data_IF_043950029107
#
_entry.id   IF_043950029107
#
_cell.length_a   1.000
_cell.length_b   1.000
_cell.length_c   1.000
_cell.angle_alpha   90.00
_cell.angle_beta   90.00
_cell.angle_gamma   90.00
#
_symmetry.space_group_name_H-M   'P 1'
#
loop_
_entity.id
_entity.type
_entity.pdbx_description
1 polymer ?
#
# COMPACT_ATOMS: atom_id res chain seq x y z
N UNK A 1 -11.08 -13.04 -29.52
CA UNK A 1 -10.53 -13.77 -27.84
C UNK A 1 -9.16 -13.79 -27.50
N UNK A 2 -8.95 -11.86 -27.54
CA UNK A 2 -7.69 -11.38 -26.55
C UNK A 2 -7.69 -10.25 -25.91
N UNK A 3 -9.45 -10.23 -25.47
CA UNK A 3 -9.76 -8.76 -24.75
C UNK A 3 -10.08 -9.16 -23.10
N UNK A 4 -10.78 -10.37 -23.08
CA UNK A 4 -10.85 -11.35 -21.58
C UNK A 4 -9.61 -11.34 -20.76
N UNK A 5 -8.29 -11.46 -21.10
CA UNK A 5 -7.32 -11.45 -19.87
C UNK A 5 -6.42 -10.55 -19.36
N UNK A 6 -6.79 -9.05 -20.21
CA UNK A 6 -5.66 -8.20 -20.47
C UNK A 6 -6.14 -7.22 -18.60
N UNK A 7 -7.22 -7.70 -18.30
CA UNK A 7 -7.70 -6.96 -17.27
C UNK A 7 -7.09 -7.96 -15.69
N UNK A 8 -7.64 -9.09 -16.39
CA UNK A 8 -6.79 -10.11 -15.00
C UNK A 8 -5.42 -10.11 -14.79
N UNK A 9 -4.34 -10.62 -16.54
CA UNK A 9 -2.99 -10.02 -16.12
C UNK A 9 -2.81 -8.94 -15.36
N UNK A 10 -3.67 -7.66 -15.36
CA UNK A 10 -3.53 -6.91 -14.62
C UNK A 10 -3.42 -6.61 -13.28
N UNK A 11 -4.80 -6.91 -12.91
CA UNK A 11 -4.82 -7.07 -11.21
C UNK A 11 -3.69 -8.74 -11.09
N UNK A 12 -3.20 -9.62 -11.41
CA UNK A 12 -2.00 -10.25 -11.21
C UNK A 12 -0.62 -9.52 -10.91
N UNK A 13 -0.38 -8.85 -12.21
CA UNK A 13 0.68 -7.67 -12.07
C UNK A 13 0.61 -6.70 -10.53
N UNK A 14 -0.88 -6.55 -10.21
CA UNK A 14 -0.94 -5.21 -8.86
C UNK A 14 -0.29 -5.98 -7.56
N UNK A 15 -0.76 -7.44 -7.35
CA UNK A 15 -0.52 -8.10 -6.20
C UNK A 15 0.79 -9.09 -6.18
N UNK A 16 1.82 -8.97 -7.55
CA UNK A 16 3.07 -9.02 -7.06
C UNK A 16 3.52 -7.85 -7.31
N UNK A 17 3.37 -6.37 -7.33
CA UNK A 17 4.05 -5.10 -7.59
C UNK A 17 4.30 -5.03 -5.70
N UNK A 18 5.81 -4.35 -5.78
CA UNK A 18 6.01 -3.64 -4.30
C UNK A 18 5.15 -2.45 -4.05
N UNK A 19 5.27 -1.29 -5.37
CA UNK A 19 4.86 -0.63 -5.70
C UNK A 19 4.15 -0.42 -7.15
N UNK A 20 2.84 0.43 -6.91
CA UNK A 20 2.65 1.12 -8.05
C UNK A 20 2.48 2.02 -8.26
N UNK A 21 3.09 2.67 -9.87
CA UNK A 21 2.96 4.05 -10.08
C UNK A 21 2.38 4.05 -11.39
N UNK A 22 1.21 5.39 -11.40
CA UNK A 22 0.39 5.97 -12.29
C UNK A 22 0.82 7.23 -12.48
N UNK A 23 0.73 7.55 -14.51
CA UNK A 23 1.23 8.90 -14.60
C UNK A 23 -1.19 9.49 -15.10
N UNK A 24 -0.97 10.21 -13.96
CA UNK A 24 -2.53 10.68 -13.85
C UNK A 24 -2.31 12.45 -14.36
N UNK A 25 -1.28 12.26 -15.46
CA UNK A 25 -1.68 14.08 -16.10
C UNK A 25 -2.39 14.21 -17.10
N UNK A 26 -3.33 12.43 -17.94
CA UNK A 26 -4.51 13.02 -18.69
C UNK A 26 -5.84 11.94 -17.42
N UNK A 27 -7.16 12.72 -17.73
CA UNK A 27 -7.98 11.63 -16.68
C UNK A 27 -8.62 10.78 -17.21
N UNK A 28 -8.77 9.86 -17.08
CA UNK A 28 -9.08 8.36 -17.40
C UNK A 28 -9.61 7.69 -16.29
N UNK A 29 -10.62 7.36 -16.23
CA UNK A 29 -11.74 6.17 -15.53
C UNK A 29 -10.95 5.20 -15.05
N UNK A 30 -10.12 4.45 -16.26
CA UNK A 30 -9.92 3.45 -16.44
C UNK A 30 -8.47 3.20 -14.84
N UNK A 31 -7.95 4.58 -15.35
CA UNK A 31 -6.55 5.03 -14.43
C UNK A 31 -7.08 4.84 -13.04
N UNK A 32 -8.26 5.71 -12.42
CA UNK A 32 -8.33 5.78 -11.41
C UNK A 32 -9.20 5.01 -10.70
N UNK A 33 -10.11 3.40 -11.54
CA UNK A 33 -10.37 2.66 -11.26
C UNK A 33 -9.38 1.73 -10.39
N UNK A 34 -8.22 1.55 -11.56
CA UNK A 34 -6.81 0.84 -11.07
C UNK A 34 -5.95 1.30 -9.96
N UNK A 35 -6.38 3.24 -9.55
CA UNK A 35 -5.26 3.41 -8.16
C UNK A 35 -6.38 2.82 -6.85
N UNK A 36 -7.68 2.57 -7.25
CA UNK A 36 -8.61 2.52 -6.06
C UNK A 36 -7.82 0.90 -5.74
N UNK A 37 -8.34 0.24 -6.69
CA UNK A 37 -7.75 -1.64 -6.75
C UNK A 37 -6.79 -1.64 -6.31
N UNK A 38 -5.82 -1.13 -6.44
CA UNK A 38 -4.70 -0.86 -6.11
C UNK A 38 -4.25 -1.00 -4.61
N UNK A 39 -5.01 0.50 -4.05
CA UNK A 39 -5.09 0.65 -2.73
C UNK A 39 -5.76 -0.20 -1.88
N UNK A 40 -6.92 -0.88 -2.55
CA UNK A 40 -7.72 -2.12 -1.68
C UNK A 40 -6.57 -3.45 -1.88
N UNK A 41 -5.63 -3.52 -2.14
CA UNK A 41 -4.74 -4.57 -2.54
C UNK A 41 -3.59 -4.47 -1.73
N UNK A 42 -3.74 -3.26 -0.62
CA UNK A 42 -2.66 -2.50 0.70
C UNK A 42 -1.29 -1.97 -0.24
N UNK A 43 -1.03 -2.09 -1.64
CA UNK A 43 0.09 -1.71 -2.45
C UNK A 43 0.34 -0.03 -1.99
N UNK A 44 1.64 0.27 -1.90
CA UNK A 44 1.65 1.49 -1.88
C UNK A 44 1.59 2.08 -3.22
N UNK A 45 1.12 3.33 -3.47
CA UNK A 45 0.49 3.48 -4.94
C UNK A 45 1.34 5.23 -4.93
N UNK A 46 2.29 5.42 -6.32
CA UNK A 46 2.43 6.79 -6.36
C UNK A 46 1.56 7.00 -8.02
N UNK A 47 1.01 8.36 -7.36
CA UNK A 47 0.28 9.37 -8.61
C UNK A 47 0.63 10.20 -9.42
N UNK A 48 1.94 10.22 -10.38
CA UNK A 48 2.20 11.66 -11.04
C UNK A 48 1.55 12.38 -12.03
N UNK A 49 1.68 13.43 -12.10
CA UNK A 49 0.96 14.28 -13.09
C UNK A 49 1.96 15.51 -13.37
N UNK A 50 2.19 15.89 -14.64
CA UNK A 50 2.68 17.47 -14.97
C UNK A 50 2.30 18.37 -14.49
N UNK A 51 2.86 19.27 -14.03
CA UNK A 51 2.01 20.23 -13.31
C UNK A 51 1.70 20.90 -14.04
N UNK A 52 1.49 21.01 -15.06
CA UNK A 52 0.14 22.05 -15.95
C UNK A 52 -1.35 21.04 -16.02
N UNK A 53 -1.40 19.85 -15.16
CA UNK A 53 -2.37 19.06 -15.52
C UNK A 53 -2.67 18.15 -14.07
N UNK A 54 -3.03 19.52 -13.32
CA UNK A 54 -3.79 18.73 -11.40
C UNK A 54 -4.84 17.81 -11.55
N UNK A 55 -4.65 16.94 -11.12
CA UNK A 55 -6.01 15.92 -10.98
C UNK A 55 -6.61 16.40 -9.71
N UNK A 56 -7.46 17.31 -9.44
CA UNK A 56 -8.23 17.83 -8.51
C UNK A 56 -8.85 16.44 -7.54
N UNK A 57 -9.39 15.48 -8.50
CA UNK A 57 -10.41 14.48 -7.74
C UNK A 57 -9.66 13.67 -7.27
N UNK A 58 -8.44 13.04 -7.44
CA UNK A 58 -7.51 12.41 -6.54
C UNK A 58 -6.47 12.73 -5.41
N UNK A 59 -6.73 14.78 -5.29
CA UNK A 59 -6.79 15.15 -4.34
C UNK A 59 -7.06 14.74 -3.09
N UNK A 60 -8.82 14.30 -3.16
CA UNK A 60 -8.86 13.83 -1.68
C UNK A 60 -9.47 12.52 -1.51
N UNK A 61 -7.82 11.79 -1.93
CA UNK A 61 -7.79 10.39 -1.30
C UNK A 61 -7.05 10.44 -0.38
N UNK A 62 -7.57 10.23 0.78
CA UNK A 62 -7.41 9.93 2.59
C UNK A 62 -6.99 7.89 2.77
N UNK A 63 -5.47 7.76 2.01
CA UNK A 63 -4.85 6.86 1.98
C UNK A 63 -3.04 7.58 2.46
N UNK A 64 -2.23 6.69 3.44
CA UNK A 64 -1.27 6.68 4.13
C UNK A 64 -0.17 6.18 2.88
N UNK A 65 -0.72 5.42 2.03
CA UNK A 65 -0.14 4.57 1.11
C UNK A 65 0.05 4.95 -0.16
N UNK A 66 -1.07 6.56 -0.45
CA UNK A 66 -1.14 6.95 -1.43
C UNK A 66 -0.48 8.74 -1.67
N UNK A 67 0.25 8.47 -2.78
CA UNK A 67 1.02 9.65 -3.16
C UNK A 67 0.97 10.49 -4.05
N UNK A 68 0.62 11.68 -4.54
CA UNK A 68 0.03 12.01 -5.14
C UNK A 68 1.30 13.52 -5.35
N UNK A 69 1.60 13.51 -6.43
CA UNK A 69 3.23 14.05 -6.87
C UNK A 69 3.18 14.88 -8.17
N UNK A 70 3.63 16.33 -8.17
CA UNK A 70 3.51 17.05 -9.39
C UNK A 70 5.28 16.60 -10.26
N UNK A 71 5.41 16.54 -11.63
CA UNK A 71 6.16 16.39 -12.02
C UNK A 71 6.57 17.88 -12.85
N UNK A 72 7.79 17.82 -13.55
CA UNK A 72 7.72 18.76 -14.94
C UNK A 72 9.01 17.84 -15.93
N UNK A 73 9.73 18.35 -16.73
CA UNK A 73 10.76 17.40 -17.91
C UNK A 73 11.75 17.95 -17.02
N UNK A 74 11.94 18.63 -15.64
CA UNK A 74 13.76 18.90 -15.51
C UNK A 74 13.80 17.90 -14.11
N UNK A 75 12.44 17.48 -13.67
CA UNK A 75 12.55 17.18 -11.94
C UNK A 75 12.27 15.78 -12.28
N UNK A 76 11.23 15.57 -12.82
CA UNK A 76 10.67 13.72 -13.36
C UNK A 76 11.57 12.82 -12.44
N UNK A 77 13.00 13.00 -12.82
CA UNK A 77 13.81 11.59 -12.23
C UNK A 77 14.05 11.62 -10.89
N UNK A 78 14.62 13.40 -9.74
CA UNK A 78 14.75 13.44 -8.54
C UNK A 78 13.56 13.06 -7.92
N UNK A 79 12.12 13.43 -8.57
CA UNK A 79 10.65 13.50 -8.08
C UNK A 79 10.60 11.80 -7.92
N UNK A 80 10.77 11.18 -8.43
CA UNK A 80 10.32 9.91 -8.90
C UNK A 80 11.23 9.01 -7.75
N UNK A 81 13.12 9.83 -7.90
CA UNK A 81 13.74 8.64 -7.04
C UNK A 81 13.34 9.17 -5.12
N UNK A 82 13.08 9.99 -5.07
CA UNK A 82 12.00 10.30 -3.58
C UNK A 82 10.65 9.71 -3.55
N UNK A 83 10.11 9.48 -4.43
CA UNK A 83 8.42 8.90 -4.28
C UNK A 83 8.95 7.27 -4.07
N UNK A 84 9.57 7.19 -4.74
CA UNK A 84 10.14 5.45 -4.96
C UNK A 84 10.59 5.57 -3.10
N UNK A 85 11.56 6.33 -2.75
CA UNK A 85 12.10 5.68 -1.36
C UNK A 85 11.26 6.25 -0.33
N UNK A 86 10.37 7.04 -0.41
CA UNK A 86 9.02 7.30 0.89
C UNK A 86 7.79 6.09 0.75
N UNK A 87 7.62 5.62 -0.47
CA UNK A 87 6.74 4.61 -0.76
C UNK A 87 7.45 3.36 -0.20
N UNK A 88 8.75 3.07 -0.56
CA UNK A 88 9.49 1.88 -0.19
C UNK A 88 9.56 1.59 1.63
N UNK A 89 9.20 3.17 1.91
CA UNK A 89 9.13 2.77 3.41
C UNK A 89 7.66 2.77 3.97
N UNK A 90 6.54 3.18 3.30
CA UNK A 90 5.18 2.46 3.29
C UNK A 90 4.90 1.25 3.34
N UNK A 91 5.91 0.27 2.86
CA UNK A 91 5.67 -1.32 2.74
C UNK A 91 5.74 -1.57 4.14
N UNK A 92 4.77 -2.75 3.72
CA UNK A 92 4.78 -4.12 4.96
C UNK A 92 6.19 -4.39 5.64
N UNK A 93 7.09 -4.13 6.52
CA UNK A 93 7.72 -4.46 7.35
C UNK A 93 7.72 -5.50 7.80
N UNK A 94 8.48 -6.53 7.32
CA UNK A 94 8.69 -8.06 8.06
C UNK A 94 8.97 -7.58 9.53
N UNK A 95 8.99 -8.00 10.52
CA UNK A 95 9.45 -8.07 12.05
C UNK A 95 9.88 -9.49 12.28
N UNK A 96 10.80 -10.08 12.11
CA UNK A 96 11.27 -11.13 13.17
C UNK A 96 11.72 -11.14 14.05
N UNK A 97 11.78 -12.44 15.06
CA UNK A 97 12.31 -11.98 16.38
C UNK A 97 11.87 -13.67 17.23
N UNK A 98 12.36 -13.83 17.86
CA UNK A 98 12.57 -15.06 18.62
C UNK A 98 11.99 -15.11 19.54
N UNK A 99 10.59 -16.30 20.02
CA UNK A 99 10.20 -16.38 21.04
C UNK A 99 10.41 -17.85 21.85
N UNK A 100 9.85 -18.00 23.18
CA UNK A 100 9.99 -19.46 23.86
C UNK A 100 9.19 -20.15 23.18
N UNK A 101 9.01 -21.63 23.38
CA UNK A 101 8.21 -22.39 23.14
C UNK A 101 6.89 -22.12 24.34
N UNK A 102 6.80 -22.24 24.92
CA UNK A 102 5.98 -21.62 25.99
C UNK A 102 5.19 -20.25 25.22
N UNK A 103 5.67 -19.15 25.17
CA UNK A 103 4.76 -17.99 24.00
C UNK A 103 4.46 -18.30 22.96
N UNK A 104 4.45 -19.42 22.30
CA UNK A 104 4.31 -19.61 20.86
C UNK A 104 3.36 -20.64 20.95
N UNK A 105 2.77 -21.43 22.21
CA UNK A 105 1.58 -22.25 22.79
C UNK A 105 0.86 -21.43 22.97
N UNK A 106 1.06 -20.38 23.23
CA UNK A 106 -0.19 -19.70 23.91
C UNK A 106 -0.08 -18.72 23.08
N UNK A 107 0.28 -18.28 22.41
CA UNK A 107 -0.10 -17.78 20.68
C UNK A 107 -1.08 -18.42 19.90
N UNK A 108 -0.80 -19.58 19.85
CA UNK A 108 -0.97 -20.42 19.19
C UNK A 108 -2.73 -20.94 19.55
N UNK A 109 -2.98 -21.34 21.17
CA UNK A 109 -4.37 -21.23 21.70
C UNK A 109 -5.05 -20.39 21.49
N UNK A 110 -4.59 -19.21 21.72
CA UNK A 110 -5.67 -17.95 21.47
C UNK A 110 -6.32 -17.71 19.82
N UNK A 111 -5.26 -17.81 18.55
CA UNK A 111 -5.09 -17.48 17.81
C UNK A 111 -5.98 -18.91 17.49
N UNK A 112 -6.34 -19.85 17.77
CA UNK A 112 -7.08 -21.06 17.62
C UNK A 112 -8.81 -20.60 18.20
N UNK A 113 -8.77 -20.45 19.68
CA UNK A 113 -9.99 -19.90 20.19
C UNK A 113 -10.86 -18.10 19.21
N UNK A 114 -9.70 -17.44 18.88
CA UNK A 114 -10.31 -16.28 18.44
C UNK A 114 -10.83 -16.81 16.87
N UNK A 115 -10.02 -17.48 16.19
CA UNK A 115 -10.09 -17.56 14.97
C UNK A 115 -9.19 -16.68 13.57
N UNK A 116 -8.38 -16.04 14.45
CA UNK A 116 -7.51 -15.32 13.62
C UNK A 116 -6.01 -15.87 13.79
N UNK A 117 -5.47 -14.91 12.64
CA UNK A 117 -3.95 -15.40 12.94
C UNK A 117 -2.66 -14.78 14.09
N UNK A 118 -1.56 -15.25 13.97
CA UNK A 118 -0.79 -14.94 15.03
C UNK A 118 -0.15 -13.63 14.81
N UNK A 119 0.06 -13.40 13.96
CA UNK A 119 0.21 -12.04 12.99
C UNK A 119 -1.19 -10.66 13.69
N UNK A 120 -2.14 -11.26 13.46
CA UNK A 120 -3.21 -10.36 13.59
C UNK A 120 -3.48 -10.34 15.45
N UNK A 121 -3.03 -11.24 15.93
CA UNK A 121 -3.12 -11.12 17.66
C UNK A 121 -2.19 -10.26 17.87
N UNK A 122 -0.39 -10.49 17.79
CA UNK A 122 0.45 -9.77 18.42
C UNK A 122 0.15 -8.09 17.78
N UNK A 123 -0.31 -8.14 16.49
CA UNK A 123 -0.76 -6.83 15.98
C UNK A 123 -1.53 -6.07 16.89
N UNK A 124 -3.15 -6.48 17.48
CA UNK A 124 -4.12 -6.19 17.86
C UNK A 124 -3.37 -5.64 19.45
N UNK A 125 -2.39 -6.65 20.07
CA UNK A 125 -1.89 -6.12 21.72
C UNK A 125 -0.94 -4.73 20.83
N UNK A 126 -0.61 -4.60 20.27
CA UNK A 126 0.55 -3.45 20.27
C UNK A 126 -0.50 -2.30 19.94
N UNK A 127 -0.98 -2.43 19.09
CA UNK A 127 -2.28 -1.38 18.85
C UNK A 127 -2.91 -1.25 20.22
N UNK A 128 -3.18 -1.92 21.07
CA UNK A 128 -3.85 -1.87 22.48
C UNK A 128 -2.84 -1.15 23.19
N UNK A 129 -1.76 -1.87 23.34
CA UNK A 129 -0.60 -1.43 23.98
C UNK A 129 -0.34 0.67 23.61
N UNK A 130 -0.64 0.73 22.21
CA UNK A 130 0.25 1.86 21.74
C UNK A 130 -1.13 2.97 22.90
N UNK A 131 -2.37 2.44 22.44
CA UNK A 131 -3.99 3.42 22.65
C UNK A 131 -3.48 3.27 24.06
N UNK A 132 -3.44 2.78 25.03
CA UNK A 132 -2.83 3.15 26.56
C UNK A 132 -1.87 3.68 26.69
N UNK A 133 -0.82 4.29 26.22
CA UNK A 133 0.24 4.54 26.27
C UNK A 133 0.80 6.16 25.47
N UNK A 134 -0.11 6.11 24.63
CA UNK A 134 -0.12 7.53 23.58
C UNK A 134 -0.99 9.01 24.82
N UNK A 135 -0.09 8.89 25.96
CA UNK A 135 -0.58 10.01 26.90
C UNK A 135 0.41 11.12 27.01
#
# INVERSE_FOLDING_TARGET
>A
KRQNNYYSYKIENIKKADICIFDVSYHSLGIGYMIQRTLEEGKPTIALFHKDNHPIFLEGIEDERFSLISYDKKNLRDVLKKALKKAGDLRDKRFNFFISPKLLRYIDKISKIDGITKSVFIRNLIVEHMRRNST
#
